data_IF_162852633881
#
_entry.id   IF_162852633881
#
_cell.length_a   1.000
_cell.length_b   1.000
_cell.length_c   1.000
_cell.angle_alpha   90.00
_cell.angle_beta   90.00
_cell.angle_gamma   90.00
#
_symmetry.space_group_name_H-M   'P 1'
#
loop_
_entity.id
_entity.type
_entity.pdbx_description
1 polymer ?
#
# COMPACT_ATOMS: atom_id res chain seq x y z
N UNK A 1 -39.71 9.53 4.52
CA UNK A 1 -39.17 9.16 6.02
C UNK A 1 -38.30 8.39 5.95
N UNK A 2 -37.29 8.26 6.63
CA UNK A 2 -36.79 7.06 6.90
C UNK A 2 -36.77 6.28 7.98
N UNK A 3 -36.61 5.09 8.00
CA UNK A 3 -37.52 3.51 8.53
C UNK A 3 -36.47 3.71 10.07
N UNK A 4 -37.22 3.20 10.98
CA UNK A 4 -36.57 2.73 12.22
C UNK A 4 -35.03 2.43 11.90
N UNK A 5 -35.14 1.32 11.12
CA UNK A 5 -33.74 0.65 10.77
C UNK A 5 -33.36 1.60 10.59
N UNK A 6 -32.68 2.20 10.00
CA UNK A 6 -31.92 3.48 9.02
C UNK A 6 -31.42 4.61 10.43
N UNK A 7 -32.12 4.53 11.09
CA UNK A 7 -31.99 5.40 12.64
C UNK A 7 -30.92 4.81 13.21
N UNK A 8 -31.29 3.67 13.79
CA UNK A 8 -30.68 2.16 14.45
C UNK A 8 -29.13 2.36 13.78
N UNK A 9 -29.37 1.97 12.23
CA UNK A 9 -28.14 1.58 11.70
C UNK A 9 -26.90 3.32 11.72
N UNK A 10 -27.74 4.03 11.66
CA UNK A 10 -26.87 5.24 11.33
C UNK A 10 -26.70 6.15 12.67
N UNK A 11 -27.20 5.58 14.06
CA UNK A 11 -26.45 5.68 15.36
C UNK A 11 -25.38 4.71 15.50
N UNK A 12 -25.45 3.65 15.07
CA UNK A 12 -24.19 2.48 15.41
C UNK A 12 -23.18 2.95 14.90
N UNK A 13 -23.20 3.70 13.10
CA UNK A 13 -22.09 3.92 12.80
C UNK A 13 -21.62 5.39 13.11
N UNK A 14 -22.31 6.29 13.50
CA UNK A 14 -21.83 7.51 14.23
C UNK A 14 -21.00 6.77 15.42
N UNK A 15 -21.63 6.13 16.28
CA UNK A 15 -21.06 5.68 17.20
C UNK A 15 -19.53 4.93 17.11
N UNK A 16 -19.43 4.01 16.18
CA UNK A 16 -17.92 3.36 15.71
C UNK A 16 -17.42 4.69 15.31
N UNK A 17 -18.42 4.90 14.45
CA UNK A 17 -16.91 6.15 13.68
C UNK A 17 -16.54 7.25 14.87
N UNK A 18 -17.52 7.81 15.59
CA UNK A 18 -16.98 8.83 16.95
C UNK A 18 -15.33 8.06 17.61
N UNK A 19 -16.39 6.91 18.18
CA UNK A 19 -15.03 6.37 19.36
C UNK A 19 -13.66 5.59 18.00
N UNK A 20 -13.74 5.91 16.57
CA UNK A 20 -12.30 5.92 16.34
C UNK A 20 -11.68 6.89 16.13
N UNK A 21 -12.52 7.78 16.14
CA UNK A 21 -11.72 9.67 16.25
C UNK A 21 -11.28 9.97 16.96
N UNK A 22 -11.66 9.57 18.08
CA UNK A 22 -11.30 9.57 19.89
C UNK A 22 -9.96 8.95 19.73
N UNK A 23 -10.02 7.45 19.98
CA UNK A 23 -8.72 6.82 20.38
C UNK A 23 -8.14 6.46 19.31
N UNK A 24 -8.37 6.56 18.04
CA UNK A 24 -7.43 5.75 16.63
C UNK A 24 -6.78 6.63 15.85
N UNK A 25 -7.22 8.05 15.55
CA UNK A 25 -7.08 8.80 14.29
C UNK A 25 -5.49 9.16 14.40
N UNK A 26 -4.54 8.62 15.33
CA UNK A 26 -3.02 8.99 15.29
C UNK A 26 -2.36 7.70 14.34
N UNK A 27 -3.13 6.64 14.71
CA UNK A 27 -2.95 5.24 13.67
C UNK A 27 -2.99 5.21 11.91
N UNK A 28 -3.88 5.91 11.50
CA UNK A 28 -3.81 6.11 10.39
C UNK A 28 -3.13 7.35 9.78
N UNK A 29 -2.52 8.62 10.39
CA UNK A 29 -2.29 9.36 10.41
C UNK A 29 -0.37 9.02 10.20
N UNK A 30 -0.13 8.20 11.23
CA UNK A 30 1.00 7.33 10.99
C UNK A 30 1.12 6.69 10.22
N UNK A 31 0.26 5.33 9.74
CA UNK A 31 0.47 4.50 8.46
C UNK A 31 -0.18 5.34 7.20
N UNK A 32 -0.39 6.38 7.44
CA UNK A 32 -0.08 7.41 6.20
C UNK A 32 1.98 7.98 5.63
N UNK A 33 1.84 8.44 6.47
CA UNK A 33 3.73 8.60 6.42
C UNK A 33 3.86 7.38 6.10
N UNK A 34 4.03 6.43 6.84
CA UNK A 34 4.88 5.06 6.74
C UNK A 34 4.39 4.49 5.14
N UNK A 35 3.32 4.80 4.22
CA UNK A 35 3.08 4.21 3.22
C UNK A 35 3.49 4.93 2.24
N UNK A 36 3.74 6.52 2.29
CA UNK A 36 4.02 7.24 1.10
C UNK A 36 5.54 6.80 0.90
N UNK A 37 5.92 6.85 2.03
CA UNK A 37 8.04 6.42 2.21
C UNK A 37 7.48 4.63 1.53
N UNK A 38 6.76 3.33 1.50
CA UNK A 38 6.33 2.58 1.22
C UNK A 38 6.35 2.74 -0.37
N UNK A 39 5.63 3.03 -1.30
CA UNK A 39 5.29 3.83 -2.48
C UNK A 39 6.34 4.08 -3.18
N UNK A 40 7.31 5.09 -2.38
CA UNK A 40 8.61 5.42 -3.04
C UNK A 40 9.67 4.37 -2.72
N UNK A 41 9.56 3.77 -2.02
CA UNK A 41 10.49 2.48 -2.55
C UNK A 41 10.41 1.39 -3.54
N UNK A 42 8.86 0.99 -3.19
CA UNK A 42 8.06 0.01 -4.35
C UNK A 42 8.27 0.65 -5.81
N UNK A 43 8.42 2.11 -5.56
CA UNK A 43 8.28 2.94 -7.10
C UNK A 43 9.94 2.53 -7.31
N UNK A 44 11.08 2.93 -6.64
CA UNK A 44 12.90 2.74 -7.19
C UNK A 44 12.83 1.12 -6.85
N UNK A 45 12.40 0.67 -6.45
CA UNK A 45 12.68 -0.86 -6.70
C UNK A 45 11.70 -1.20 -8.14
N UNK A 46 10.97 -0.82 -8.82
CA UNK A 46 9.93 -1.72 -9.95
C UNK A 46 10.41 -0.52 -10.92
N UNK A 47 11.19 0.68 -10.94
CA UNK A 47 11.04 1.78 -12.38
C UNK A 47 12.25 1.09 -12.98
N UNK A 48 13.49 0.47 -12.78
CA UNK A 48 14.57 -0.06 -13.45
C UNK A 48 14.34 -1.29 -14.13
N UNK A 49 13.16 -2.31 -13.78
CA UNK A 49 12.64 -2.84 -14.82
C UNK A 49 12.24 -2.77 -16.43
N UNK A 50 11.25 -2.00 -16.18
CA UNK A 50 11.10 -1.10 -17.20
C UNK A 50 12.09 -0.41 -18.42
N UNK A 51 12.61 0.58 -17.21
CA UNK A 51 13.21 1.57 -18.04
C UNK A 51 14.98 1.08 -18.25
N UNK A 52 15.31 0.00 -17.98
CA UNK A 52 16.79 0.04 -17.70
C UNK A 52 17.26 -0.13 -19.55
N UNK A 53 16.77 -0.60 -20.22
CA UNK A 53 16.95 -0.56 -21.60
C UNK A 53 17.10 -0.03 -22.27
N UNK A 54 15.89 1.62 -22.07
CA UNK A 54 16.52 2.92 -22.58
C UNK A 54 16.96 3.73 -22.36
N UNK A 55 17.54 3.49 -21.16
CA UNK A 55 18.06 4.14 -20.27
C UNK A 55 19.64 3.49 -20.98
N UNK A 56 19.92 2.22 -20.80
CA UNK A 56 21.28 1.99 -20.98
C UNK A 56 21.54 2.28 -22.50
N UNK A 57 20.38 2.46 -23.30
CA UNK A 57 20.78 2.75 -24.99
C UNK A 57 21.28 4.01 -24.84
N UNK A 58 21.09 5.40 -24.14
CA UNK A 58 21.66 6.46 -24.24
C UNK A 58 20.03 6.83 -24.78
N UNK A 59 19.15 6.53 -25.01
CA UNK A 59 17.75 6.79 -25.90
C UNK A 59 17.03 7.74 -24.81
N UNK A 60 16.85 7.86 -23.88
CA UNK A 60 16.43 8.21 -22.52
C UNK A 60 16.94 8.61 -21.33
N UNK A 61 17.30 9.86 -20.95
CA UNK A 61 18.01 10.12 -19.48
C UNK A 61 17.15 9.99 -18.77
N UNK A 62 17.69 9.99 -17.11
CA UNK A 62 17.32 9.35 -16.25
C UNK A 62 16.55 10.24 -16.02
N UNK A 63 16.47 11.58 -15.63
CA UNK A 63 14.74 12.60 -15.51
C UNK A 63 13.91 12.44 -16.51
N UNK A 64 14.20 12.44 -17.63
CA UNK A 64 13.26 12.08 -18.31
C UNK A 64 12.17 10.93 -18.40
N UNK A 65 13.01 9.65 -17.72
CA UNK A 65 12.68 8.51 -17.85
C UNK A 65 11.36 8.88 -16.19
N UNK A 66 12.14 9.37 -15.44
CA UNK A 66 11.58 9.16 -14.18
C UNK A 66 9.52 10.29 -13.94
N UNK A 67 10.12 11.13 -15.05
CA UNK A 67 8.78 12.25 -15.59
C UNK A 67 7.84 11.11 -16.23
N UNK A 68 8.27 10.34 -17.46
CA UNK A 68 7.33 9.58 -18.11
C UNK A 68 6.60 8.22 -16.99
N UNK A 69 7.76 7.59 -16.23
CA UNK A 69 7.26 6.72 -15.40
C UNK A 69 5.92 7.21 -14.56
N UNK A 70 5.91 8.86 -13.72
CA UNK A 70 4.96 9.02 -12.93
C UNK A 70 3.37 9.25 -13.67
N UNK A 71 3.82 10.17 -15.42
CA UNK A 71 2.53 10.14 -16.03
C UNK A 71 2.08 8.74 -16.44
N UNK A 72 2.45 7.43 -16.64
CA UNK A 72 2.02 6.32 -16.75
C UNK A 72 1.42 5.58 -15.53
N UNK A 73 2.27 5.93 -14.05
CA UNK A 73 1.72 5.19 -12.96
C UNK A 73 0.72 5.51 -12.09
N UNK A 74 1.02 6.99 -12.27
CA UNK A 74 -0.52 8.02 -11.40
C UNK A 74 -1.65 7.13 -11.94
N UNK A 75 -2.05 7.61 -13.35
CA UNK A 75 -3.38 6.58 -14.05
C UNK A 75 -3.63 5.04 -13.98
N UNK A 76 -2.59 4.27 -13.87
CA UNK A 76 -2.46 2.81 -13.63
C UNK A 76 -2.84 2.47 -12.22
N UNK A 77 -2.11 3.02 -11.13
CA UNK A 77 -2.09 2.76 -9.83
C UNK A 77 -4.09 3.51 -9.30
N UNK A 78 -4.26 4.36 -10.18
CA UNK A 78 -5.94 4.80 -9.72
C UNK A 78 -6.90 3.94 -10.68
N UNK A 79 -6.69 2.70 -11.74
CA UNK A 79 -7.30 2.16 -12.54
C UNK A 79 -7.02 0.63 -11.89
N UNK A 80 -6.23 0.08 -11.16
CA UNK A 80 -5.69 -1.02 -10.65
C UNK A 80 -6.55 -0.92 -8.66
N UNK A 81 -6.59 0.17 -8.28
CA UNK A 81 -7.49 0.32 -6.91
C UNK A 81 -8.32 -0.28 -6.74
N UNK A 82 -9.07 -0.67 -7.25
CA UNK A 82 -10.19 -1.53 -7.67
C UNK A 82 -10.47 -3.21 -8.35
N UNK A 83 -9.11 -3.55 -7.78
CA UNK A 83 -8.45 -5.27 -8.56
C UNK A 83 -8.78 -5.69 -7.20
N UNK A 84 -9.36 -7.32 -7.82
CA UNK A 84 -9.44 -7.79 -7.11
C UNK A 84 -8.31 -8.06 -6.01
N UNK A 85 -6.57 -7.96 -6.29
CA UNK A 85 -5.87 -8.31 -5.30
C UNK A 85 -5.96 -7.53 -3.97
N UNK A 86 -6.20 -6.36 -4.06
CA UNK A 86 -6.64 -5.27 -3.04
C UNK A 86 -7.89 -6.16 -2.10
N UNK A 87 -8.90 -6.64 -2.54
CA UNK A 87 -10.18 -7.19 -2.12
C UNK A 87 -9.78 -7.93 -1.79
N UNK A 88 -9.14 -9.30 -2.09
CA UNK A 88 -8.49 -10.35 -1.89
C UNK A 88 -7.88 -9.93 -0.82
N UNK A 89 -6.74 -9.15 -0.98
CA UNK A 89 -5.63 -9.10 0.70
C UNK A 89 -6.36 -8.78 1.55
N UNK A 90 -7.28 -7.70 1.64
CA UNK A 90 -8.43 -7.59 2.68
C UNK A 90 -9.51 -8.39 3.45
N UNK A 91 -9.66 -9.15 2.27
CA UNK A 91 -10.60 -10.22 2.68
C UNK A 91 -9.97 -10.93 3.54
N UNK A 92 -8.65 -11.97 3.07
CA UNK A 92 -8.14 -12.51 3.70
C UNK A 92 -7.74 -12.55 5.31
N UNK A 93 -7.34 -11.17 5.21
CA UNK A 93 -7.04 -10.22 6.50
C UNK A 93 -8.15 -10.27 7.94
N UNK A 94 -9.38 -9.80 7.12
CA UNK A 94 -10.29 -9.77 7.72
C UNK A 94 -10.98 -11.64 8.22
N UNK A 95 -10.63 -12.04 7.70
CA UNK A 95 -11.24 -13.36 8.11
C UNK A 95 -10.12 -14.55 9.26
N UNK A 96 -8.88 -13.78 9.29
CA UNK A 96 -8.38 -13.98 10.30
C UNK A 96 -8.91 -13.46 11.66
N UNK A 97 -9.60 -14.30 12.46
CA UNK A 97 -10.24 -14.02 13.95
C UNK A 97 -9.38 -13.22 15.00
N UNK A 98 -9.08 -11.72 14.59
CA UNK A 98 -8.37 -10.97 15.25
C UNK A 98 -9.36 -10.48 16.62
N UNK A 99 -8.76 -10.61 17.69
CA UNK A 99 -9.28 -10.45 19.24
C UNK A 99 -9.60 -8.72 19.58
N UNK A 100 -9.02 -8.10 18.57
CA UNK A 100 -9.44 -6.36 18.52
C UNK A 100 -9.59 -5.35 17.26
N UNK A 101 -10.41 -4.49 17.02
CA UNK A 101 -10.43 -3.76 15.87
C UNK A 101 -9.39 -2.98 15.86
N UNK A 102 -8.57 -2.61 16.58
CA UNK A 102 -7.35 -1.45 17.08
C UNK A 102 -5.82 -2.47 16.93
N UNK A 103 -5.89 -3.67 16.96
CA UNK A 103 -5.10 -4.51 16.56
C UNK A 103 -4.53 -5.06 15.25
N UNK A 104 -5.69 -4.58 14.90
CA UNK A 104 -5.37 -5.04 13.03
C UNK A 104 -5.10 -3.86 12.22
N UNK A 105 -5.65 -2.45 12.64
CA UNK A 105 -4.85 -1.51 12.12
C UNK A 105 -3.57 -0.67 12.77
N UNK A 106 -3.07 -1.39 13.64
CA UNK A 106 -1.70 -1.49 13.88
C UNK A 106 -0.77 -2.37 13.46
N UNK A 107 -1.30 -3.54 12.99
CA UNK A 107 -0.70 -4.59 12.52
C UNK A 107 -0.53 -4.21 10.95
N UNK A 108 -1.45 -3.87 10.55
CA UNK A 108 -1.28 -3.21 9.01
C UNK A 108 -0.04 -1.81 9.01
N UNK A 109 0.17 -1.18 10.13
CA UNK A 109 1.06 -0.34 10.06
C UNK A 109 2.29 -0.72 10.22
N UNK A 110 2.49 -1.77 11.06
CA UNK A 110 3.75 -2.92 11.19
C UNK A 110 4.13 -3.19 10.23
N UNK A 111 3.61 -4.56 9.35
CA UNK A 111 3.73 -4.77 8.17
C UNK A 111 4.24 -3.80 7.02
N UNK A 112 3.17 -2.41 6.80
CA UNK A 112 3.78 -1.43 5.95
C UNK A 112 5.36 -1.25 6.14
N UNK A 113 5.72 -0.94 7.64
CA UNK A 113 7.08 -0.18 7.75
C UNK A 113 8.07 -1.15 7.90
N UNK A 114 7.32 -2.57 7.90
CA UNK A 114 8.69 -3.82 7.77
C UNK A 114 8.94 -4.04 6.49
N UNK A 115 7.82 -4.24 5.61
CA UNK A 115 7.91 -4.35 4.00
C UNK A 115 8.74 -2.95 3.55
N UNK A 116 8.73 -1.84 3.73
CA UNK A 116 9.18 -0.95 3.25
C UNK A 116 11.07 -0.70 3.85
N UNK A 117 11.17 -1.28 4.83
CA UNK A 117 12.64 -1.64 5.32
C UNK A 117 13.53 -2.59 4.68
N UNK A 118 12.51 -3.60 4.33
CA UNK A 118 13.31 -4.67 4.01
C UNK A 118 13.25 -4.62 1.99
N UNK A 119 12.30 -3.99 2.24
CA UNK A 119 12.54 -3.01 0.15
C UNK A 119 13.50 -1.92 -0.12
N UNK A 120 13.78 -1.67 1.24
CA UNK A 120 15.04 -0.41 1.09
C UNK A 120 16.22 -1.27 1.16
N UNK A 121 16.35 -2.36 1.81
CA UNK A 121 17.45 -2.65 2.38
C UNK A 121 17.89 -3.37 0.81
N UNK A 122 16.70 -4.18 -0.34
CA UNK A 122 16.99 -4.79 -1.36
C UNK A 122 17.40 -3.85 -2.26
N UNK A 123 16.60 -2.86 -2.23
CA UNK A 123 17.20 -1.54 -3.43
C UNK A 123 19.03 -1.47 -3.24
N UNK A 124 19.16 -1.08 -1.90
CA UNK A 124 20.39 -0.68 -1.78
C UNK A 124 21.42 -1.66 -1.83
N UNK A 125 21.15 -3.22 -1.96
CA UNK A 125 21.97 -4.51 -2.07
C UNK A 125 21.48 -4.47 -3.76
N UNK A 126 21.11 -3.63 -4.61
CA UNK A 126 20.39 -3.82 -6.14
C UNK A 126 19.95 -5.06 -6.73
N UNK A 127 19.56 -5.39 -5.66
CA UNK A 127 18.60 -7.23 -6.08
C UNK A 127 17.11 -6.60 -5.94
N UNK A 128 17.29 -7.10 -7.57
CA UNK A 128 15.60 -7.22 -7.54
C UNK A 128 14.71 -7.83 -6.76
N UNK A 129 13.47 -7.30 -6.43
CA UNK A 129 12.64 -7.99 -5.95
C UNK A 129 11.21 -8.57 -6.63
N UNK A 130 11.35 -9.51 -7.10
CA UNK A 130 9.83 -9.70 -7.99
C UNK A 130 8.51 -10.81 -7.19
N UNK A 131 7.59 -9.73 -6.54
CA UNK A 131 6.79 -10.80 -5.75
C UNK A 131 6.25 -11.25 -7.16
N UNK A 132 6.37 -11.74 -7.52
CA UNK A 132 5.53 -12.81 -8.73
C UNK A 132 5.65 -14.26 -8.76
N UNK A 133 6.51 -14.73 -8.24
CA UNK A 133 7.22 -16.24 -8.12
C UNK A 133 7.34 -16.40 -6.79
N UNK A 134 6.85 -17.83 -6.34
CA UNK A 134 7.08 -18.45 -4.58
C UNK A 134 8.24 -19.30 -4.66
N UNK A 135 9.19 -19.06 -5.60
CA UNK A 135 10.12 -19.74 -5.47
C UNK A 135 11.45 -18.96 -5.37
N UNK A 136 12.46 -18.55 -5.31
CA UNK A 136 13.41 -18.15 -5.28
C UNK A 136 13.96 -16.47 -5.44
N UNK A 137 14.79 -16.20 -4.60
CA UNK A 137 15.45 -14.73 -4.19
C UNK A 137 15.23 -13.70 -2.70
N UNK A 138 15.55 -14.46 -1.87
CA UNK A 138 16.00 -13.03 -0.80
C UNK A 138 14.91 -13.17 0.33
N UNK A 139 15.16 -13.28 1.57
CA UNK A 139 14.57 -13.48 2.78
C UNK A 139 13.04 -13.07 3.03
#
# INVERSE_FOLDING_TARGET
MPSKNDKIAVELATKVVGKWNDTYQWIPTFGAFATIAMAFSVGANNLPAPFSTSIGSGALTLLKASIMACAIYIPGAASASNSRTVDALFSDFLKESQPTEGFLMWSMVVVLLTTTMWLTLATYLELPVYPSNRYMLLC
#
